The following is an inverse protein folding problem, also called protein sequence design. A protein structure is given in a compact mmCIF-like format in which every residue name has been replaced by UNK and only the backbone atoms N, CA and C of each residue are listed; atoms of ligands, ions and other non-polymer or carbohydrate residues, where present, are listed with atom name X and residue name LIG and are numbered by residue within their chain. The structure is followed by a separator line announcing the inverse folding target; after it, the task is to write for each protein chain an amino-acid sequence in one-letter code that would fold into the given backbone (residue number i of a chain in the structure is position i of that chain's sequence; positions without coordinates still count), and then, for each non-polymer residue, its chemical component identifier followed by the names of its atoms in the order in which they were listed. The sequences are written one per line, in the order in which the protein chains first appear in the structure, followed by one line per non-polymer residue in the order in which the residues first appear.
data_IF_330781328370
#
_entry.id   IF_330781328370
#
_cell.length_a   1.000
_cell.length_b   1.000
_cell.length_c   1.000
_cell.angle_alpha   90.00
_cell.angle_beta   90.00
_cell.angle_gamma   90.00
#
_symmetry.space_group_name_H-M   'P 1'
#
loop_
_entity.id
_entity.type
_entity.pdbx_description
1 polymer ?
#
# COMPACT_ATOMS: atom_id res chain seq x y z
N UNK A 1 4.09 25.13 -38.03
CA UNK A 1 4.84 24.83 -37.49
C UNK A 1 4.37 24.59 -35.54
N UNK A 2 4.72 25.83 -34.70
CA UNK A 2 3.91 26.26 -33.69
C UNK A 2 2.97 26.06 -33.39
N UNK A 3 2.18 27.08 -34.23
CA UNK A 3 0.53 27.33 -33.81
C UNK A 3 -0.18 26.09 -34.23
N UNK A 4 0.15 25.18 -34.91
CA UNK A 4 -0.08 23.63 -34.96
C UNK A 4 -0.38 22.68 -34.32
N UNK A 5 1.00 22.82 -33.26
CA UNK A 5 1.12 21.75 -32.37
C UNK A 5 0.61 22.10 -30.91
N UNK A 6 0.31 23.50 -30.64
CA UNK A 6 -0.32 23.97 -30.20
C UNK A 6 -1.74 23.86 -30.26
N UNK A 7 -2.19 23.93 -31.70
CA UNK A 7 -3.74 23.40 -31.68
C UNK A 7 -3.86 21.99 -31.54
N UNK A 8 -3.24 21.05 -31.84
CA UNK A 8 -2.76 19.42 -31.44
C UNK A 8 -3.21 19.40 -30.32
N UNK A 9 -2.19 20.23 -29.30
CA UNK A 9 -1.89 19.79 -28.04
C UNK A 9 -3.65 20.11 -27.24
N UNK A 10 -3.96 21.09 -27.71
CA UNK A 10 -5.43 22.05 -27.08
C UNK A 10 -6.32 21.00 -27.71
N UNK A 11 -6.81 19.93 -28.47
CA UNK A 11 -7.55 19.48 -29.22
C UNK A 11 -7.70 18.19 -28.28
N UNK A 12 -6.32 17.84 -28.14
CA UNK A 12 -6.21 16.29 -27.21
C UNK A 12 -6.39 16.71 -25.35
N UNK A 13 -5.90 17.72 -24.87
CA UNK A 13 -6.92 18.30 -24.13
C UNK A 13 -7.75 18.30 -24.36
N UNK A 14 -9.03 18.88 -24.55
CA UNK A 14 -10.41 19.05 -24.95
C UNK A 14 -10.94 17.42 -24.52
N UNK A 15 -10.68 16.70 -25.33
CA UNK A 15 -11.05 15.26 -25.07
C UNK A 15 -10.49 14.33 -23.61
N UNK A 16 -9.47 14.67 -23.54
CA UNK A 16 -9.61 14.26 -21.89
C UNK A 16 -9.88 14.82 -21.21
N UNK A 17 -10.19 16.19 -21.23
CA UNK A 17 -10.91 16.97 -19.70
C UNK A 17 -12.58 16.41 -19.70
N UNK A 18 -12.98 15.87 -21.00
CA UNK A 18 -14.35 15.51 -21.39
C UNK A 18 -14.63 14.00 -21.27
N UNK A 19 -13.66 13.04 -20.83
CA UNK A 19 -13.12 11.74 -20.30
C UNK A 19 -12.88 11.85 -18.94
N UNK A 20 -12.30 12.85 -18.44
CA UNK A 20 -12.06 13.20 -17.13
C UNK A 20 -13.82 13.47 -16.25
N UNK A 21 -14.51 14.07 -16.68
CA UNK A 21 -15.41 14.29 -16.55
C UNK A 21 -16.82 13.36 -16.68
N UNK A 22 -17.07 12.73 -17.60
CA UNK A 22 -17.58 11.18 -17.98
C UNK A 22 -17.28 10.34 -16.78
N UNK A 23 -15.52 10.28 -16.65
CA UNK A 23 -15.21 9.15 -15.74
C UNK A 23 -15.53 9.84 -14.05
N UNK A 24 -15.17 11.11 -13.45
CA UNK A 24 -15.52 11.68 -12.49
C UNK A 24 -17.35 11.18 -12.28
N UNK A 25 -18.66 11.35 -13.36
CA UNK A 25 -19.78 11.15 -13.21
C UNK A 25 -20.23 9.26 -13.16
N UNK A 26 -19.88 8.84 -13.59
CA UNK A 26 -19.70 7.33 -13.96
C UNK A 26 -18.77 7.08 -13.04
N UNK A 27 -17.50 7.40 -11.66
CA UNK A 27 -16.97 6.96 -10.85
C UNK A 27 -17.81 6.35 -9.54
N UNK A 28 -19.17 6.41 -9.64
CA UNK A 28 -20.03 5.65 -8.47
C UNK A 28 -20.48 4.41 -8.76
N UNK A 29 -20.65 4.38 -10.21
CA UNK A 29 -21.08 2.99 -10.84
C UNK A 29 -19.99 2.10 -11.67
N UNK A 30 -19.04 2.62 -11.59
CA UNK A 30 -17.77 1.83 -12.14
C UNK A 30 -17.51 0.95 -11.19
N UNK A 31 -16.78 -0.46 -12.08
CA UNK A 31 -15.67 -0.92 -10.90
C UNK A 31 -14.78 -0.48 -10.39
N UNK A 32 -14.25 -0.22 -9.03
CA UNK A 32 -13.06 0.60 -8.42
C UNK A 32 -11.92 0.62 -9.36
N UNK A 33 -11.60 -1.06 -9.87
CA UNK A 33 -10.41 -1.39 -10.62
C UNK A 33 -10.70 -0.80 -12.15
N UNK A 34 -11.58 -0.59 -12.54
CA UNK A 34 -11.46 0.22 -13.92
C UNK A 34 -11.70 1.77 -13.97
N UNK A 35 -11.93 2.12 -12.72
CA UNK A 35 -12.18 3.62 -12.70
C UNK A 35 -10.66 4.14 -12.40
N UNK A 36 -10.03 3.54 -11.70
CA UNK A 36 -8.44 3.54 -11.12
C UNK A 36 -7.83 3.52 -12.60
N UNK A 37 -7.86 2.47 -12.87
CA UNK A 37 -6.85 2.25 -14.73
C UNK A 37 -7.27 3.46 -15.48
N UNK A 38 -8.68 3.50 -15.97
CA UNK A 38 -9.35 4.20 -16.80
C UNK A 38 -8.42 5.92 -15.92
N UNK A 39 -8.21 6.19 -15.24
CA UNK A 39 -7.63 7.26 -14.35
C UNK A 39 -6.24 7.34 -14.40
N UNK A 40 -5.33 6.28 -14.45
CA UNK A 40 -4.35 6.11 -14.46
C UNK A 40 -3.84 6.30 -16.05
N UNK A 41 -4.72 5.85 -17.16
CA UNK A 41 -4.07 6.19 -18.42
C UNK A 41 -4.06 7.37 -18.56
N UNK A 42 -5.42 8.30 -18.28
CA UNK A 42 -5.38 9.58 -18.48
C UNK A 42 -4.75 10.15 -18.21
N UNK A 43 -3.88 10.22 -16.57
CA UNK A 43 -2.54 10.86 -16.09
C UNK A 43 -1.43 10.12 -17.33
N UNK A 44 -1.09 9.07 -18.06
CA UNK A 44 0.18 8.99 -18.65
C UNK A 44 -0.55 9.94 -19.96
N UNK A 45 -1.48 10.14 -20.44
CA UNK A 45 -1.51 11.44 -21.21
C UNK A 45 -1.75 12.00 -21.01
N UNK A 46 -1.89 13.36 -19.92
CA UNK A 46 -1.75 14.34 -19.63
C UNK A 46 -0.04 14.28 -19.44
N UNK A 47 0.86 13.76 -18.86
CA UNK A 47 1.78 13.72 -18.78
C UNK A 47 2.78 13.84 -20.22
N UNK A 48 2.16 13.27 -21.30
CA UNK A 48 3.00 13.39 -22.29
C UNK A 48 2.21 14.91 -23.23
N UNK A 49 0.74 15.08 -22.90
CA UNK A 49 0.57 16.44 -23.58
C UNK A 49 1.60 17.74 -22.85
N UNK A 50 2.44 17.68 -21.75
CA UNK A 50 2.76 18.71 -20.92
C UNK A 50 4.62 18.19 -21.47
N UNK A 51 4.57 17.16 -21.56
CA UNK A 51 5.77 17.30 -22.27
C UNK A 51 6.53 17.73 -23.93
N UNK A 52 5.09 17.54 -24.21
CA UNK A 52 5.04 18.05 -26.05
C UNK A 52 4.67 19.56 -25.83
N UNK A 53 3.76 20.13 -24.62
CA UNK A 53 4.27 21.47 -24.85
C UNK A 53 5.08 22.30 -24.02
N UNK A 54 6.14 21.43 -23.24
CA UNK A 54 7.49 21.56 -23.01
C UNK A 54 7.91 22.11 -24.12
N UNK A 55 8.53 20.91 -24.69
CA UNK A 55 8.87 21.26 -26.02
C UNK A 55 8.97 21.74 -27.04
N UNK A 56 7.29 21.96 -27.31
CA UNK A 56 6.90 23.55 -27.88
C UNK A 56 7.61 24.83 -27.64
N UNK A 57 7.20 24.78 -26.57
CA UNK A 57 7.77 26.16 -25.55
C UNK A 57 9.31 26.33 -25.45
N UNK A 58 10.63 25.43 -25.65
CA UNK A 58 11.48 25.34 -25.90
C UNK A 58 12.26 25.69 -26.87
N UNK A 59 11.85 24.89 -28.01
CA UNK A 59 12.20 24.66 -29.62
C UNK A 59 11.57 25.67 -30.75
N UNK A 60 10.80 26.54 -30.25
CA UNK A 60 10.32 27.61 -31.22
C UNK A 60 10.12 28.75 -31.30
N UNK A 61 10.61 29.21 -32.27
CA UNK A 61 10.33 30.70 -32.30
C UNK A 61 8.86 30.98 -32.81
N UNK A 62 8.21 32.06 -31.78
CA UNK A 62 6.33 32.20 -32.44
C UNK A 62 5.68 31.02 -31.89
N UNK A 63 5.64 30.73 -30.76
CA UNK A 63 4.69 29.89 -29.89
C UNK A 63 4.30 30.98 -28.79
N UNK A 64 3.11 31.46 -28.89
CA UNK A 64 2.31 32.52 -28.00
C UNK A 64 2.37 32.11 -26.76
N UNK A 65 3.28 32.71 -25.76
CA UNK A 65 3.45 32.46 -24.47
C UNK A 65 2.01 32.65 -23.71
N UNK A 66 1.28 33.39 -24.05
CA UNK A 66 0.14 33.61 -23.44
C UNK A 66 -1.10 32.10 -23.58
N UNK A 67 -1.31 31.37 -24.80
CA UNK A 67 -1.94 30.10 -25.26
C UNK A 67 -1.26 29.15 -24.39
N UNK A 68 0.38 29.11 -23.85
CA UNK A 68 0.94 28.29 -23.49
C UNK A 68 0.78 28.19 -22.13
N UNK A 69 0.76 29.20 -21.62
CA UNK A 69 0.22 29.73 -19.84
C UNK A 69 -0.77 29.05 -19.99
N UNK A 70 -1.89 29.22 -20.50
CA UNK A 70 -3.35 28.94 -20.35
C UNK A 70 -3.26 27.17 -20.34
N UNK A 71 -2.91 26.46 -21.92
CA UNK A 71 -2.57 25.21 -21.61
C UNK A 71 -1.92 24.56 -20.32
N UNK A 72 -0.88 25.04 -20.09
CA UNK A 72 0.06 24.70 -19.10
C UNK A 72 -0.89 24.54 -17.41
N UNK A 73 -1.95 25.62 -17.34
CA UNK A 73 -2.85 25.89 -16.32
C UNK A 73 -3.49 24.23 -16.56
N UNK A 74 -4.55 24.67 -17.28
CA UNK A 74 -5.66 23.65 -17.95
C UNK A 74 -4.78 21.65 -17.58
N UNK A 75 -3.88 21.76 -18.41
CA UNK A 75 -3.17 20.13 -17.79
C UNK A 75 -2.91 20.52 -16.88
N UNK A 76 -2.37 21.46 -15.73
CA UNK A 76 -2.23 21.39 -14.21
C UNK A 76 -3.62 20.69 -13.54
N UNK A 77 -4.59 21.24 -14.08
CA UNK A 77 -6.09 21.69 -13.40
C UNK A 77 -7.03 19.92 -13.84
N UNK A 78 -6.03 19.86 -14.79
CA UNK A 78 -6.95 17.99 -15.55
C UNK A 78 -5.77 16.79 -14.73
N UNK A 79 -4.84 17.62 -14.53
CA UNK A 79 -3.51 16.17 -13.58
C UNK A 79 -4.23 16.19 -12.57
N UNK A 80 -4.40 17.47 -11.89
CA UNK A 80 -4.90 17.34 -10.54
C UNK A 80 -6.95 16.57 -10.29
N UNK A 81 -7.09 16.61 -11.32
CA UNK A 81 -8.48 15.67 -11.33
C UNK A 81 -7.91 14.98 -11.54
N UNK A 82 -7.29 14.33 -12.43
CA UNK A 82 -7.51 12.76 -12.58
C UNK A 82 -6.24 12.00 -11.55
N UNK A 83 -5.63 12.89 -11.02
CA UNK A 83 -5.02 12.15 -9.40
C UNK A 83 -6.16 12.07 -8.46
N UNK A 84 -6.87 12.51 -8.15
CA UNK A 84 -8.06 12.99 -7.48
C UNK A 84 -9.03 11.81 -7.53
N UNK A 85 -9.66 11.67 -8.95
CA UNK A 85 -10.22 10.39 -9.47
C UNK A 85 -9.44 9.01 -9.07
N UNK A 86 -8.22 9.00 -9.76
CA UNK A 86 -7.59 7.67 -9.47
C UNK A 86 -7.64 7.45 -8.01
N UNK A 87 -7.12 8.51 -6.65
CA UNK A 87 -6.84 8.18 -5.80
C UNK A 87 -8.08 7.44 -4.74
N UNK A 88 -9.53 8.24 -5.13
CA UNK A 88 -10.54 7.73 -4.96
C UNK A 88 -11.22 6.46 -5.11
N UNK A 89 -10.80 5.93 -6.48
CA UNK A 89 -11.00 4.76 -6.99
C UNK A 89 -10.64 4.11 -6.14
N UNK A 90 -8.66 4.24 -6.16
CA UNK A 90 -7.70 3.31 -5.07
C UNK A 90 -8.19 2.59 -4.09
N UNK A 91 -8.65 3.57 -3.46
CA UNK A 91 -9.35 3.85 -1.76
C UNK A 91 -10.13 3.21 -1.25
N UNK A 92 -11.47 3.15 -3.01
CA UNK A 92 -12.55 2.06 -3.41
C UNK A 92 -12.01 0.84 -3.34
N UNK A 93 -11.25 0.58 -4.15
CA UNK A 93 -11.24 -0.68 -4.49
C UNK A 93 -10.47 -1.28 -3.20
N UNK A 94 -9.41 -0.72 -2.62
CA UNK A 94 -9.11 -1.10 -1.64
C UNK A 94 -9.48 -1.53 -0.09
N UNK A 95 -10.75 -0.90 -0.37
CA UNK A 95 -11.47 -1.23 0.38
C UNK A 95 -12.36 -2.42 0.34
N UNK A 96 -12.62 -2.87 -0.71
CA UNK A 96 -13.45 -3.89 -1.42
C UNK A 96 -12.31 -5.09 -1.20
N UNK A 97 -11.05 -5.21 -1.26
CA UNK A 97 -10.25 -6.09 -1.61
C UNK A 97 -9.81 -6.33 -0.27
N UNK A 98 -9.70 -5.46 0.58
CA UNK A 98 -9.33 -5.73 2.38
C UNK A 98 -9.43 -6.77 3.39
N UNK A 99 -10.61 -7.19 2.94
CA UNK A 99 -11.28 -9.01 3.47
C UNK A 99 -10.44 -9.80 3.27
N UNK A 100 -10.75 -10.08 1.60
CA UNK A 100 -9.79 -10.89 0.76
C UNK A 100 -8.08 -11.05 1.48
N UNK A 101 -7.56 -9.80 1.33
CA UNK A 101 -6.11 -9.27 1.70
C UNK A 101 -5.76 -10.08 2.73
N UNK A 102 -6.72 -9.90 4.01
CA UNK A 102 -6.81 -10.13 5.31
C UNK A 102 -6.97 -11.28 5.84
N UNK A 103 -7.40 -11.60 5.30
CA UNK A 103 -7.88 -13.41 5.20
C UNK A 103 -6.83 -14.21 4.23
N UNK A 104 -6.07 -13.96 3.48
CA UNK A 104 -4.41 -14.32 2.39
C UNK A 104 -3.78 -14.05 3.61
N UNK A 105 -3.63 -12.77 4.12
CA UNK A 105 -2.36 -13.01 5.06
C UNK A 105 -2.18 -13.30 5.98
N UNK A 106 -3.16 -13.68 6.95
CA UNK A 106 -3.76 -14.35 8.24
C UNK A 106 -3.45 -16.16 7.64
N UNK A 107 -3.52 -16.40 6.36
CA UNK A 107 -3.19 -17.98 5.88
C UNK A 107 -1.85 -18.16 5.64
N UNK A 108 -1.15 -16.92 4.69
CA UNK A 108 0.45 -16.77 5.52
C UNK A 108 0.95 -16.50 6.23
N UNK A 109 0.59 -15.92 7.02
CA UNK A 109 0.68 -16.18 8.75
C UNK A 109 1.18 -17.06 9.12
N UNK A 110 -0.31 -17.79 9.14
CA UNK A 110 0.04 -19.19 9.88
C UNK A 110 0.78 -20.44 9.28
N UNK A 111 0.89 -20.72 7.36
CA UNK A 111 2.10 -21.21 7.17
C UNK A 111 3.25 -20.72 7.70
N UNK A 112 3.87 -19.12 7.85
CA UNK A 112 4.89 -19.13 8.66
C UNK A 112 5.28 -19.30 9.96
N UNK A 113 4.15 -19.18 10.84
CA UNK A 113 4.21 -19.49 12.17
C UNK A 113 4.86 -21.44 12.32
N UNK A 114 4.07 -22.12 11.51
CA UNK A 114 4.43 -23.61 11.38
C UNK A 114 6.14 -23.78 10.28
N UNK A 115 6.02 -23.37 10.06
CA UNK A 115 7.33 -23.19 8.95
C UNK A 115 8.55 -22.93 10.07
N UNK A 116 8.29 -21.31 10.80
CA UNK A 116 9.66 -20.80 11.85
C UNK A 116 9.80 -21.76 13.11
N UNK A 117 9.08 -22.83 13.54
CA UNK A 117 9.82 -24.34 14.24
C UNK A 117 10.79 -24.35 14.13
N UNK A 118 10.76 -24.73 12.94
CA UNK A 118 11.98 -25.28 11.87
C UNK A 118 13.13 -24.49 11.35
N UNK A 119 13.14 -23.18 11.33
CA UNK A 119 13.77 -22.26 10.58
C UNK A 119 13.33 -21.37 10.71
N UNK A 120 14.43 -20.42 11.44
CA UNK A 120 13.79 -19.62 12.55
C UNK A 120 13.94 -18.08 10.89
N UNK A 121 15.22 -17.92 10.38
CA UNK A 121 15.78 -16.83 9.25
C UNK A 121 14.03 -17.37 7.77
N UNK A 122 13.10 -17.39 7.78
CA UNK A 122 12.33 -17.25 6.72
C UNK A 122 12.24 -16.27 6.29
N UNK A 123 12.47 -15.96 4.88
CA UNK A 123 12.30 -15.21 3.62
C UNK A 123 10.88 -15.98 2.68
N UNK A 124 10.04 -15.22 2.87
CA UNK A 124 9.01 -15.68 2.40
C UNK A 124 8.78 -15.03 1.06
N UNK A 125 9.54 -14.43 0.45
CA UNK A 125 9.42 -13.68 -0.49
C UNK A 125 10.48 -14.74 -1.91
N UNK A 126 11.28 -15.06 -1.21
CA UNK A 126 12.26 -16.09 -2.00
C UNK A 126 11.59 -17.86 -2.03
N UNK A 127 10.02 -17.55 -1.04
CA UNK A 127 9.69 -18.70 -0.91
C UNK A 127 8.47 -19.14 -1.82
N UNK A 128 8.20 -17.62 -1.99
CA UNK A 128 6.77 -17.78 -3.30
C UNK A 128 7.48 -17.55 -4.57
N UNK A 129 8.77 -17.00 -4.94
CA UNK A 129 9.63 -16.76 -6.02
C UNK A 129 10.50 -18.23 -6.08
N UNK A 130 10.12 -19.00 -6.81
CA UNK A 130 9.91 -20.54 -7.66
C UNK A 130 10.72 -20.84 -8.22
N UNK A 131 10.86 -20.04 -9.45
CA UNK A 131 12.31 -19.91 -10.47
C UNK A 131 13.46 -18.50 -10.01
N UNK A 132 13.25 -18.11 -9.02
CA UNK A 132 14.03 -17.28 -8.73
C UNK A 132 14.42 -15.82 -10.04
N UNK A 133 13.64 -15.41 -10.36
CA UNK A 133 13.98 -14.59 -11.50
C UNK A 133 13.49 -13.23 -10.79
N UNK A 134 13.11 -13.13 -9.55
CA UNK A 134 13.50 -11.67 -8.39
C UNK A 134 12.06 -11.47 -8.73
N UNK A 135 10.95 -11.80 -9.04
CA UNK A 135 9.54 -11.49 -8.90
C UNK A 135 8.76 -12.91 -8.65
N UNK A 136 7.29 -12.70 -8.25
CA UNK A 136 6.35 -13.85 -8.21
C UNK A 136 5.49 -13.52 -9.25
N UNK A 137 5.54 -14.48 -10.18
CA UNK A 137 4.62 -14.68 -10.95
C UNK A 137 3.15 -15.04 -10.48
N UNK A 138 1.80 -15.09 -11.07
CA UNK A 138 0.68 -15.14 -11.38
C UNK A 138 0.65 -16.87 -10.75
N UNK A 139 1.40 -17.49 -11.57
CA UNK A 139 1.27 -19.11 -11.14
C UNK A 139 2.09 -19.57 -9.73
N UNK A 140 3.19 -18.64 -9.64
CA UNK A 140 3.39 -18.87 -8.35
C UNK A 140 3.13 -18.02 -7.04
N UNK A 141 2.16 -17.26 -6.96
CA UNK A 141 1.49 -16.26 -6.24
C UNK A 141 0.30 -17.75 -5.79
N UNK A 142 0.03 -18.50 -6.95
CA UNK A 142 -1.32 -19.37 -6.52
C UNK A 142 -0.21 -20.45 -6.03
N UNK A 143 0.76 -21.22 -6.27
CA UNK A 143 1.34 -22.41 -6.16
C UNK A 143 1.28 -21.78 -4.14
N UNK A 144 2.42 -21.20 -4.14
CA UNK A 144 2.37 -20.34 -2.84
C UNK A 144 1.46 -20.56 -2.20
N UNK A 145 -0.04 -20.04 -2.57
CA UNK A 145 -1.22 -20.27 -1.78
C UNK A 145 -1.58 -20.84 -1.33
N UNK A 146 -1.30 -22.43 -2.24
CA UNK A 146 -1.67 -23.68 -1.93
C UNK A 146 -1.66 -24.69 -1.10
N UNK A 147 -0.07 -23.91 -0.60
CA UNK A 147 0.26 -24.27 0.61
C UNK A 147 0.01 -23.63 2.24
N UNK A 148 -0.96 -22.86 1.72
CA UNK A 148 -1.42 -21.66 2.68
C UNK A 148 -2.70 -22.89 3.21
N UNK A 149 -3.43 -22.78 4.85
CA UNK A 149 -4.68 -22.95 4.78
C UNK A 149 -5.19 -21.72 4.58
N UNK A 150 -6.60 -22.34 3.80
CA UNK A 150 -7.64 -21.83 3.67
C UNK A 150 -7.93 -22.74 2.21
N UNK A 151 -9.33 -21.95 1.95
CA UNK A 151 -9.51 -22.47 0.53
C UNK A 151 -9.97 -21.28 -0.07
N UNK A 152 -9.46 -20.77 -0.88
CA UNK A 152 -9.16 -19.18 -2.13
C UNK A 152 -9.26 -19.60 -3.01
N UNK A 153 -10.40 -19.11 -3.90
CA UNK A 153 -10.80 -19.98 -5.36
C UNK A 153 -9.81 -19.33 -6.13
N UNK A 154 -9.53 -19.60 -7.41
CA UNK A 154 -8.55 -19.17 -8.05
C UNK A 154 -8.97 -17.66 -8.73
N UNK A 155 -10.34 -17.53 -8.89
CA UNK A 155 -10.45 -16.40 -9.10
C UNK A 155 -10.38 -15.18 -7.78
N UNK A 156 -10.50 -15.03 -6.98
CA UNK A 156 -10.20 -14.70 -5.73
C UNK A 156 -8.66 -14.67 -5.52
N UNK A 157 -7.84 -15.42 -5.73
CA UNK A 157 -6.49 -15.12 -5.95
C UNK A 157 -5.99 -14.93 -7.41
N UNK A 158 -6.47 -14.51 -8.21
CA UNK A 158 -6.10 -13.50 -9.34
C UNK A 158 -6.56 -12.08 -9.21
N UNK A 159 -7.73 -11.78 -8.67
CA UNK A 159 -8.16 -10.91 -8.38
C UNK A 159 -7.52 -10.15 -7.24
N UNK A 160 -6.69 -10.87 -6.46
CA UNK A 160 -5.62 -10.26 -5.01
C UNK A 160 -4.37 -9.95 -5.54
N UNK A 161 -4.32 -10.42 -6.60
CA UNK A 161 -2.62 -10.73 -7.23
C UNK A 161 -2.94 -9.23 -8.29
N UNK A 162 -3.98 -8.98 -9.18
CA UNK A 162 -4.51 -7.64 -10.17
C UNK A 162 -4.41 -6.59 -9.10
N UNK A 163 -4.98 -6.61 -7.92
CA UNK A 163 -4.72 -5.46 -6.94
C UNK A 163 -3.56 -5.37 -6.32
N UNK A 164 -2.94 -6.07 -6.28
CA UNK A 164 -1.14 -6.21 -6.34
C UNK A 164 -0.61 -5.83 -6.34
N UNK A 165 -0.50 -5.78 -7.81
CA UNK A 165 0.19 -5.52 -8.70
C UNK A 165 -0.02 -4.15 -9.50
N UNK A 166 0.01 -3.07 -8.55
CA UNK A 166 -0.61 -1.70 -8.88
C UNK A 166 -0.06 -1.03 -9.95
N UNK A 167 1.21 -1.62 -10.25
CA UNK A 167 2.25 -1.51 -11.44
C UNK A 167 1.71 -2.04 -13.04
N UNK A 168 0.93 -2.90 -12.77
CA UNK A 168 0.50 -3.92 -13.80
C UNK A 168 1.63 -4.25 -14.80
N UNK A 169 2.76 -4.67 -14.05
CA UNK A 169 4.20 -5.61 -14.48
C UNK A 169 3.70 -6.83 -15.05
N UNK A 170 2.54 -7.37 -14.76
CA UNK A 170 2.08 -8.71 -15.00
C UNK A 170 2.76 -9.70 -13.74
N UNK A 171 3.63 -8.98 -13.17
CA UNK A 171 4.75 -9.83 -11.83
C UNK A 171 4.25 -9.15 -10.79
N UNK A 172 4.83 -9.42 -9.51
CA UNK A 172 4.81 -8.82 -8.21
C UNK A 172 6.30 -8.80 -7.97
N UNK A 173 6.57 -7.69 -7.54
CA UNK A 173 7.84 -7.35 -6.88
C UNK A 173 7.86 -7.77 -5.45
N UNK A 174 9.09 -7.39 -4.77
CA UNK A 174 8.76 -7.87 -3.47
C UNK A 174 8.04 -7.14 -2.31
N UNK A 175 8.28 -5.82 -2.63
CA UNK A 175 7.56 -5.08 -2.00
C UNK A 175 6.23 -4.81 -2.20
N UNK A 176 5.56 -5.26 -3.16
CA UNK A 176 4.25 -5.39 -3.85
C UNK A 176 3.97 -7.44 -3.20
N UNK A 177 4.30 -7.83 -3.33
CA UNK A 177 3.84 -9.46 -2.43
C UNK A 177 3.87 -9.09 -0.84
N UNK A 178 4.80 -8.63 -0.57
CA UNK A 178 5.19 -7.78 0.99
C UNK A 178 3.70 -7.46 1.78
N UNK A 179 2.82 -6.54 0.98
CA UNK A 179 1.58 -5.68 1.05
C UNK A 179 0.51 -6.71 1.10
N UNK A 180 0.80 -7.76 0.76
CA UNK A 180 0.12 -8.84 1.15
C UNK A 180 -0.11 -9.59 2.14
N UNK A 181 1.29 -9.98 2.80
CA UNK A 181 1.45 -10.78 3.91
C UNK A 181 1.90 -9.99 5.15
N UNK A 182 1.48 -8.54 5.03
CA UNK A 182 1.97 -7.75 5.76
C UNK A 182 0.73 -7.17 6.35
N UNK A 183 0.47 -7.45 7.64
CA UNK A 183 -0.92 -7.28 8.74
C UNK A 183 -0.47 -5.93 9.96
N UNK A 184 -0.84 -4.94 9.90
CA UNK A 184 -0.85 -3.91 10.82
C UNK A 184 -2.23 -3.70 11.63
N UNK A 185 -1.84 -3.35 13.00
CA UNK A 185 -2.81 -3.09 14.15
C UNK A 185 -2.44 -2.00 14.76
N UNK A 186 -4.15 -1.30 14.94
CA UNK A 186 -3.38 0.00 15.83
C UNK A 186 -4.33 -0.54 17.34
N UNK A 187 -3.26 0.04 18.25
CA UNK A 187 -4.01 -0.02 19.76
C UNK A 187 -5.16 1.26 19.44
N UNK A 188 -6.69 1.19 20.09
CA UNK A 188 -7.45 1.65 19.78
C UNK A 188 -8.35 2.48 21.19
N UNK A 189 -8.02 1.58 21.97
CA UNK A 189 -8.01 1.56 24.10
C UNK A 189 -6.87 1.72 24.81
N UNK A 190 -6.36 2.90 25.63
CA UNK A 190 -5.64 2.68 26.67
C UNK A 190 -5.11 1.32 27.54
N UNK A 191 -4.40 1.05 28.40
CA UNK A 191 -4.50 -0.36 28.78
C UNK A 191 -4.41 -1.28 28.19
N UNK A 192 -3.63 -1.22 27.00
CA UNK A 192 -2.90 -2.44 26.39
C UNK A 192 -1.63 -2.76 27.01
N UNK A 193 -1.19 -4.00 27.74
CA UNK A 193 0.02 -4.58 27.98
C UNK A 193 0.26 -5.62 26.82
N UNK A 194 1.73 -5.11 26.28
CA UNK A 194 2.20 -6.14 25.41
C UNK A 194 3.43 -7.26 27.13
N UNK A 195 2.77 -8.29 26.61
CA UNK A 195 3.63 -9.23 27.47
C UNK A 195 4.02 -10.75 26.54
N UNK A 196 5.02 -10.95 27.31
CA UNK A 196 6.31 -12.12 26.92
C UNK A 196 5.58 -13.69 26.05
N UNK A 197 4.55 -13.62 26.67
CA UNK A 197 3.83 -14.86 27.06
C UNK A 197 2.57 -15.05 27.32
N UNK A 198 1.22 -15.89 25.67
CA UNK A 198 0.76 -16.02 26.25
C UNK A 198 0.13 -17.07 27.16
N UNK A 199 -1.33 -17.14 27.76
CA UNK A 199 -2.05 -18.06 28.45
C UNK A 199 -2.88 -17.83 29.95
N UNK A 200 -3.00 -18.25 30.65
CA UNK A 200 -3.73 -18.42 32.26
C UNK A 200 -2.91 -17.55 32.98
N UNK A 201 -1.78 -17.93 32.81
CA UNK A 201 -0.51 -16.95 33.68
C UNK A 201 -0.46 -15.67 33.28
N UNK A 202 -0.67 -14.39 34.04
CA UNK A 202 -0.08 -13.08 33.87
C UNK A 202 1.24 -13.30 32.98
N UNK A 203 1.81 -13.56 31.82
CA UNK A 203 2.76 -13.18 30.76
C UNK A 203 4.07 -11.62 31.25
N UNK A 204 4.82 -12.39 31.76
CA UNK A 204 6.02 -11.30 32.21
C UNK A 204 5.65 -9.89 31.45
N UNK A 205 5.49 -8.67 31.93
CA UNK A 205 5.08 -7.39 30.73
C UNK A 205 6.26 -6.65 30.23
N UNK A 206 6.46 -6.74 29.14
CA UNK A 206 7.15 -6.04 28.40
C UNK A 206 7.36 -4.79 28.60
N UNK A 207 6.04 -3.85 28.33
CA UNK A 207 5.41 -2.71 28.43
C UNK A 207 4.16 -2.56 27.80
N UNK A 208 3.54 -1.12 28.55
CA UNK A 208 2.52 -1.05 27.98
C UNK A 208 2.77 0.26 26.49
N UNK A 209 1.52 -0.63 25.57
CA UNK A 209 1.66 -0.07 24.16
C UNK A 209 0.14 1.49 24.18
N UNK A 210 0.47 2.19 24.02
CA UNK A 210 -0.36 3.66 23.73
C UNK A 210 -1.01 3.74 22.83
N UNK A 211 -2.20 4.31 22.75
CA UNK A 211 -3.27 4.62 21.98
C UNK A 211 -2.73 4.90 20.58
N UNK A 212 -3.13 4.54 19.54
CA UNK A 212 -2.60 4.84 18.40
C UNK A 212 -1.25 4.25 17.86
N UNK A 213 -0.56 3.62 18.70
CA UNK A 213 0.59 2.66 18.11
C UNK A 213 0.38 1.75 17.27
N UNK A 214 0.93 1.75 16.27
CA UNK A 214 1.18 0.51 15.34
C UNK A 214 1.71 -0.98 15.82
N UNK A 215 1.02 -1.75 15.60
CA UNK A 215 1.85 -2.94 15.35
C UNK A 215 1.66 -4.18 13.99
N UNK A 216 3.27 -4.53 14.28
CA UNK A 216 2.98 -5.50 12.85
C UNK A 216 2.64 -7.01 13.58
N UNK A 217 1.62 -7.33 12.77
CA UNK A 217 1.53 -8.67 13.23
C UNK A 217 2.14 -10.18 12.66
N UNK A 218 2.63 -10.59 13.91
CA UNK A 218 3.81 -11.83 13.54
C UNK A 218 3.26 -13.06 13.87
N UNK A 219 1.69 -13.33 14.61
CA UNK A 219 1.37 -14.50 14.68
C UNK A 219 -0.26 -14.01 15.65
N UNK A 220 -1.16 -14.78 14.95
CA UNK A 220 -2.57 -14.71 15.10
C UNK A 220 -3.02 -14.15 14.21
N UNK A 221 -4.31 -13.42 14.52
CA UNK A 221 -5.78 -13.82 15.67
C UNK A 221 -5.90 -15.21 16.05
N UNK A 222 -5.43 -15.52 17.72
CA UNK A 222 -5.40 -16.81 18.09
C UNK A 222 -7.18 -16.03 19.27
N UNK A 223 -7.91 -16.83 18.92
CA UNK A 223 -9.57 -17.07 19.99
C UNK A 223 -9.03 -17.85 21.00
N UNK A 224 -8.87 -17.75 22.21
CA UNK A 224 -8.92 -18.36 23.40
C UNK A 224 -10.04 -18.80 24.02
N UNK A 225 -10.23 -20.23 24.85
CA UNK A 225 -11.45 -20.51 25.30
C UNK A 225 -12.33 -19.61 26.03
N UNK A 226 -12.10 -18.43 26.54
CA UNK A 226 -12.53 -17.38 27.57
C UNK A 226 -12.83 -16.27 26.36
N UNK A 227 -13.45 -16.67 24.98
CA UNK A 227 -13.25 -15.59 23.85
C UNK A 227 -12.47 -14.24 23.73
N UNK A 228 -11.42 -14.15 24.73
CA UNK A 228 -10.14 -13.17 24.64
C UNK A 228 -9.86 -13.93 23.07
N UNK A 229 -9.39 -12.92 22.40
CA UNK A 229 -8.30 -12.80 21.04
C UNK A 229 -6.51 -11.70 21.74
N UNK A 230 -5.52 -12.46 20.97
CA UNK A 230 -5.21 -12.51 21.79
C UNK A 230 -3.82 -12.56 20.25
N UNK A 231 -3.24 -11.23 20.12
CA UNK A 231 -2.52 -11.24 18.61
C UNK A 231 -0.46 -11.28 19.25
N UNK A 232 0.18 -11.63 18.41
CA UNK A 232 1.54 -11.52 18.70
C UNK A 232 2.64 -10.48 17.95
N UNK A 233 2.70 -9.31 17.97
CA UNK A 233 2.94 -8.44 17.19
C UNK A 233 4.24 -7.86 17.61
N UNK A 234 4.90 -7.21 16.48
CA UNK A 234 5.85 -6.04 17.01
C UNK A 234 5.96 -4.53 17.20
N UNK A 235 5.94 -3.93 18.23
CA UNK A 235 5.84 -2.58 17.77
C UNK A 235 6.63 -1.99 17.53
N UNK A 236 5.71 -1.19 15.59
CA UNK A 236 6.59 0.13 15.13
C UNK A 236 7.24 1.16 16.03
N UNK A 237 6.98 1.47 17.31
CA UNK A 237 7.84 2.59 17.84
C UNK A 237 9.17 2.22 17.89
N UNK A 238 9.59 1.12 18.65
CA UNK A 238 10.69 1.03 19.02
C UNK A 238 11.03 -0.61 19.09
N UNK A 239 10.41 -1.40 18.61
CA UNK A 239 11.25 -2.65 17.96
C UNK A 239 10.36 -3.91 18.43
N UNK A 240 9.89 -3.61 20.18
CA UNK A 240 9.40 -4.22 20.77
C UNK A 240 8.33 -5.92 20.96
N UNK A 241 8.98 -6.43 21.06
CA UNK A 241 7.63 -7.82 19.98
C UNK A 241 7.37 -8.80 21.63
N UNK A 242 5.58 -8.98 21.21
CA UNK A 242 5.19 -9.78 22.15
C UNK A 242 3.85 -10.19 22.35
N UNK A 243 2.97 -10.29 23.03
CA UNK A 243 1.43 -10.56 22.97
C UNK A 243 0.33 -9.17 23.30
N UNK A 244 -0.43 -9.03 22.75
CA UNK A 244 -1.09 -7.93 23.07
C UNK A 244 -2.89 -9.15 23.24
N UNK A 245 -3.28 -8.49 23.86
CA UNK A 245 -5.09 -8.73 24.10
C UNK A 245 -5.34 -7.43 22.44
N UNK A 246 -6.38 -8.19 21.82
CA UNK A 246 -6.91 -7.84 20.45
C UNK A 246 -8.17 -7.38 21.01
N UNK A 247 -9.05 -8.46 21.59
CA UNK A 247 -9.86 -8.23 21.88
C UNK A 247 -10.50 -8.91 23.29
N UNK A 248 -11.16 -7.99 24.46
CA UNK A 248 -11.57 -8.91 25.68
C UNK A 248 -12.43 -9.78 25.25
N UNK A 249 -12.22 -10.27 26.96
CA UNK A 249 -13.70 -11.71 26.76
C UNK A 249 -15.17 -11.53 26.59
N UNK A 250 -15.18 -9.60 27.18
CA UNK A 250 -16.90 -8.99 26.47
C UNK A 250 -16.40 -8.64 25.53
N UNK A 251 -16.12 -9.02 24.57
CA UNK A 251 -16.09 -8.34 22.97
C UNK A 251 -15.52 -7.27 22.93
N UNK A 252 -14.99 -6.27 23.44
CA UNK A 252 -14.23 -5.51 23.44
C UNK A 252 -12.92 -5.45 22.78
N UNK A 253 -12.86 -4.83 21.64
CA UNK A 253 -11.37 -4.32 20.52
C UNK A 253 -10.84 -3.60 21.36
N UNK A 254 -9.67 -3.60 22.00
CA UNK A 254 -8.50 -2.85 22.23
C UNK A 254 -7.68 -2.46 21.36
N UNK A 255 -7.50 -3.27 20.36
CA UNK A 255 -6.30 -3.61 19.21
C UNK A 255 -6.82 -4.28 17.99
N UNK A 256 -7.08 -2.66 17.30
CA UNK A 256 -7.92 -3.29 15.84
C UNK A 256 -7.27 -3.17 14.47
N UNK A 257 -7.31 -4.65 13.32
CA UNK A 257 -6.43 -4.58 12.68
C UNK A 257 -7.05 -3.14 11.98
N UNK A 258 -5.78 -2.65 11.08
CA UNK A 258 -5.71 -1.17 10.47
C UNK A 258 -4.70 -1.65 8.87
N UNK A 259 -5.75 -0.97 8.14
CA UNK A 259 -4.52 -0.66 6.50
C UNK A 259 -4.03 0.63 6.79
N UNK A 260 -2.56 0.27 7.77
CA UNK A 260 -1.94 1.08 7.80
C UNK A 260 -1.10 2.28 6.44
N UNK A 261 -1.51 2.99 6.14
CA UNK A 261 -0.78 4.06 4.70
C UNK A 261 -0.35 5.27 5.68
N UNK A 262 0.81 5.29 5.71
CA UNK A 262 1.72 6.84 5.78
C UNK A 262 1.81 7.41 4.67
N UNK A 263 1.01 8.87 5.05
CA UNK A 263 1.19 10.02 4.19
C UNK A 263 1.74 11.07 4.78
N UNK A 264 3.02 11.53 3.80
CA UNK A 264 3.43 12.38 3.76
C UNK A 264 3.42 13.58 4.23
N UNK A 265 2.34 14.17 4.97
CA UNK A 265 1.36 15.45 5.49
C UNK A 265 2.03 16.89 4.91
N UNK A 266 3.68 16.68 5.37
CA UNK A 266 4.38 17.78 4.84
C UNK A 266 5.94 17.10 4.45
N UNK A 267 6.36 17.82 3.43
CA UNK A 267 7.53 17.22 2.69
C UNK A 267 8.66 17.67 3.83
N UNK A 268 9.48 16.02 4.04
CA UNK A 268 10.29 16.15 5.41
C UNK A 268 11.52 15.15 4.53
N UNK A 269 12.68 15.16 5.19
CA UNK A 269 13.84 13.82 4.59
C UNK A 269 13.68 13.29 5.75
N UNK A 270 13.63 11.71 5.64
CA UNK A 270 13.72 10.70 6.01
C UNK A 270 15.07 10.39 6.16
N UNK A 271 15.56 10.25 7.40
CA UNK A 271 16.64 9.99 8.08
C UNK A 271 16.57 8.53 8.76
N UNK A 272 18.27 8.22 8.61
CA UNK A 272 18.51 7.20 9.16
C UNK A 272 18.31 6.44 10.43
N UNK A 273 18.24 8.06 11.98
CA UNK A 273 18.13 7.85 13.20
C UNK A 273 16.82 8.96 13.23
N UNK A 274 16.37 9.22 14.76
CA UNK A 274 15.74 9.81 14.77
C UNK A 274 15.88 11.25 15.69
N UNK A 275 17.05 11.83 15.21
CA UNK A 275 17.77 12.46 15.52
C UNK A 275 18.59 13.55 13.97
N UNK A 276 18.12 14.82 14.27
CA UNK A 276 18.36 15.85 13.98
C UNK A 276 19.62 16.22 13.53
N UNK A 277 20.87 15.88 14.34
CA UNK A 277 22.20 16.34 14.45
C UNK A 277 23.27 14.97 13.93
N UNK A 278 23.08 13.95 14.24
CA UNK A 278 23.74 12.82 13.81
C UNK A 278 22.65 11.77 13.18
N UNK A 279 22.68 12.27 12.16
CA UNK A 279 21.81 10.96 11.12
C UNK A 279 22.33 11.44 9.42
N UNK A 280 22.04 9.94 8.44
CA UNK A 280 22.31 10.24 7.66
C UNK A 280 21.00 10.84 6.75
N UNK A 281 20.80 11.03 5.81
CA UNK A 281 19.75 11.52 4.73
C UNK A 281 18.90 10.17 4.00
N UNK A 282 18.14 9.47 4.12
CA UNK A 282 18.43 8.29 3.08
C UNK A 282 17.68 8.66 2.36
N UNK A 283 15.94 9.62 2.03
CA UNK A 283 16.26 10.42 1.03
C UNK A 283 14.69 11.27 1.10
N UNK A 284 14.80 12.58 0.34
CA UNK A 284 13.30 13.04 0.30
C UNK A 284 12.13 12.39 0.53
N UNK A 285 11.22 12.82 1.39
CA UNK A 285 9.53 12.36 1.50
C UNK A 285 8.68 13.60 1.09
N UNK A 286 8.33 13.56 -0.25
CA UNK A 286 7.39 14.87 -0.74
C UNK A 286 6.11 14.50 -0.36
N UNK A 287 5.26 16.00 -0.23
CA UNK A 287 3.64 16.06 0.41
C UNK A 287 3.31 16.40 -1.21
N UNK A 288 1.75 15.36 -1.12
CA UNK A 288 1.30 13.94 -0.50
C UNK A 288 2.11 13.17 -0.84
N UNK A 289 3.10 11.93 -0.46
CA UNK A 289 3.54 10.99 -0.59
C UNK A 289 2.87 9.44 0.19
N UNK A 290 2.26 8.69 -0.38
CA UNK A 290 1.68 7.80 0.00
C UNK A 290 2.64 6.95 0.26
N UNK A 291 3.42 6.11 1.15
CA UNK A 291 3.94 5.45 1.66
C UNK A 291 3.63 4.08 2.57
N UNK A 292 3.77 2.94 1.95
CA UNK A 292 3.66 1.48 2.47
C UNK A 292 4.96 1.48 3.42
N UNK A 293 4.70 0.91 4.93
CA UNK A 293 5.68 0.59 5.55
C UNK A 293 5.59 -0.52 5.35
N UNK A 294 6.04 -1.38 3.92
CA UNK A 294 7.01 -2.75 3.94
C UNK A 294 8.82 -2.92 3.99
N UNK A 295 8.58 -3.48 5.39
CA UNK A 295 9.89 -3.50 5.37
C UNK A 295 10.96 -2.85 5.06
N UNK A 296 11.81 -1.99 6.43
CA UNK A 296 13.21 -1.55 6.81
C UNK A 296 14.03 -2.69 6.20
N UNK A 297 15.22 -2.05 5.33
CA UNK A 297 16.16 -2.90 4.99
C UNK A 297 16.81 -3.44 6.21
N UNK A 298 17.19 -4.52 6.71
CA UNK A 298 17.67 -5.12 7.66
C UNK A 298 19.18 -4.54 7.34
N UNK A 299 20.04 -3.89 7.33
CA UNK A 299 21.41 -3.79 7.32
C UNK A 299 21.93 -5.44 7.53
N UNK A 300 21.99 -5.84 6.22
CA UNK A 300 22.89 -7.19 6.36
C UNK A 300 24.44 -7.01 7.28
N UNK A 301 24.61 -7.95 8.60
CA UNK A 301 25.55 -7.76 8.90
C UNK A 301 26.69 -8.75 8.07
#
# INVERSE_FOLDING_TARGET
MAGEQLARVTKSLEVLEEELKSLADMAGSLEPREAKESARQALQSLQALENDLQATREGASGADPAQCQSLTKRLADASAKASRLRATASNKHAQVMEPLRAEVAQAILSRLAKMRKKEEDLDIFSLADQDQDGFVSRKEFRNFMNDCPGNFSRDQLNKLFDYLDDACSGHLQRDEFMRCAVVFYRVSRPSVDLVQTMGMAQGKLVRKLDVNEILELLEGPIKEINKVVRVKCRAMRDGSVGWATATGSNGVVFVEQKRVHFQVKTSTTLTDLLSAKACATLRPLKAPLFRFLGVGRRPIR
#
